data_IF_484078547507
#
_entry.id   IF_484078547507
#
_cell.length_a   1.000
_cell.length_b   1.000
_cell.length_c   1.000
_cell.angle_alpha   90.00
_cell.angle_beta   90.00
_cell.angle_gamma   90.00
#
_symmetry.space_group_name_H-M   'P 1'
#
loop_
_entity.id
_entity.type
_entity.pdbx_description
1 polymer ?
#
# COMPACT_ATOMS: atom_id res chain seq x y z
N UNK A 1 -10.69 -1.77 -1.32
CA UNK A 1 -9.47 -1.79 -0.95
C UNK A 1 -9.05 -0.72 -0.61
N UNK A 2 -8.50 -0.49 0.88
CA UNK A 2 -8.11 1.33 1.52
C UNK A 2 -6.71 1.17 1.58
N UNK A 3 -6.39 1.93 1.93
CA UNK A 3 -4.93 2.78 2.35
C UNK A 3 -4.58 1.75 3.04
N UNK A 4 -5.28 1.40 4.31
CA UNK A 4 -4.90 0.83 5.50
C UNK A 4 -4.57 -0.87 5.02
N UNK A 5 -5.49 -1.25 4.14
CA UNK A 5 -4.99 -2.56 3.42
C UNK A 5 -3.96 -2.35 2.39
N UNK A 6 -3.65 -1.95 2.15
CA UNK A 6 -2.18 -1.12 0.66
C UNK A 6 -0.86 -1.49 2.13
N UNK A 7 -1.15 -0.37 3.35
CA UNK A 7 -0.25 -0.64 4.33
C UNK A 7 0.34 -1.93 4.63
N UNK A 8 -0.78 -2.66 5.01
CA UNK A 8 -0.27 -4.00 5.54
C UNK A 8 -0.22 -4.83 4.50
N UNK A 9 -0.59 -4.78 3.25
CA UNK A 9 -0.15 -5.59 2.27
C UNK A 9 1.59 -5.42 1.72
N UNK A 10 2.03 -4.31 2.08
CA UNK A 10 3.57 -3.60 1.67
C UNK A 10 4.13 -4.13 2.76
N UNK A 11 3.83 -3.97 4.20
CA UNK A 11 4.02 -4.51 5.20
C UNK A 11 4.93 -6.11 5.15
N UNK A 12 3.10 -6.83 5.00
CA UNK A 12 3.74 -8.27 4.72
C UNK A 12 4.61 -8.70 3.67
N UNK A 13 4.61 -7.68 2.34
CA UNK A 13 5.30 -8.17 1.45
C UNK A 13 6.91 -7.94 1.87
N UNK A 14 7.41 -7.19 2.74
CA UNK A 14 8.30 -6.96 2.69
C UNK A 14 9.32 -7.70 3.95
N UNK A 15 8.24 -8.19 4.93
CA UNK A 15 8.18 -9.28 5.76
C UNK A 15 8.49 -10.76 5.41
N UNK A 16 8.19 -10.93 4.64
CA UNK A 16 7.82 -12.53 3.65
C UNK A 16 8.76 -12.85 3.05
N UNK A 17 9.89 -14.24 3.97
CA UNK A 17 11.02 -14.28 3.11
C UNK A 17 10.79 -15.10 2.08
N UNK A 18 9.91 -15.63 1.26
CA UNK A 18 9.46 -16.30 0.08
C UNK A 18 9.58 -15.13 -1.56
N UNK A 19 9.23 -13.72 -0.73
CA UNK A 19 9.34 -12.80 -1.66
C UNK A 19 10.69 -12.81 -2.20
N UNK A 20 12.01 -13.45 -1.94
CA UNK A 20 12.90 -13.20 -2.44
C UNK A 20 14.03 -12.09 -2.90
N UNK A 21 13.28 -10.69 -1.91
CA UNK A 21 13.51 -9.35 -2.66
C UNK A 21 14.60 -9.03 -2.17
N UNK A 22 15.42 -8.20 -2.62
CA UNK A 22 16.99 -7.71 -2.66
C UNK A 22 16.64 -6.47 -1.29
N UNK A 23 17.53 -5.95 -0.54
CA UNK A 23 17.53 -5.31 0.44
C UNK A 23 17.04 -4.01 0.21
N UNK A 24 17.25 -3.48 -1.38
CA UNK A 24 16.64 -2.15 -1.52
C UNK A 24 15.38 -1.72 -2.31
N UNK A 25 14.81 -3.47 -2.51
CA UNK A 25 13.50 -4.00 -2.44
C UNK A 25 12.33 -3.28 -1.02
N UNK A 26 13.05 -4.18 -0.36
CA UNK A 26 12.67 -4.09 1.37
C UNK A 26 12.80 -2.92 1.74
N UNK A 27 14.15 -1.79 1.61
CA UNK A 27 13.83 -0.25 1.87
C UNK A 27 12.29 0.64 0.91
N UNK A 28 12.58 -0.11 -0.54
CA UNK A 28 11.49 0.96 -1.20
C UNK A 28 10.05 0.54 -0.69
N UNK A 29 9.36 -1.23 -0.17
CA UNK A 29 8.25 -0.77 0.28
C UNK A 29 8.27 -0.58 1.35
N UNK A 30 9.21 0.14 3.18
CA UNK A 30 9.36 0.07 3.80
C UNK A 30 9.09 2.10 4.06
N UNK A 31 9.77 2.19 2.68
CA UNK A 31 9.51 3.66 2.38
C UNK A 31 8.24 3.97 1.49
N UNK A 32 7.61 3.23 1.01
CA UNK A 32 6.51 3.63 0.61
C UNK A 32 5.38 3.77 1.81
N UNK A 33 5.98 2.55 2.86
CA UNK A 33 4.47 2.68 4.33
C UNK A 33 4.83 3.90 4.78
N UNK A 34 6.22 3.98 5.10
CA UNK A 34 6.02 5.42 5.87
C UNK A 34 5.58 6.82 5.12
N UNK A 35 5.66 6.64 3.43
CA UNK A 35 5.12 7.89 2.93
C UNK A 35 3.68 7.97 3.04
N UNK A 36 3.01 6.81 3.14
CA UNK A 36 1.19 6.92 2.82
C UNK A 36 1.11 7.03 4.34
N UNK A 37 1.98 6.38 5.41
CA UNK A 37 1.45 7.00 6.82
C UNK A 37 1.46 8.30 7.14
N UNK A 38 2.79 9.16 6.26
CA UNK A 38 2.57 10.53 6.71
C UNK A 38 1.99 11.44 6.24
N UNK A 39 0.92 10.92 4.83
CA UNK A 39 0.08 11.74 4.51
C UNK A 39 -1.11 12.24 5.23
N UNK A 40 -1.98 13.71 4.73
CA UNK A 40 -2.62 14.31 5.56
C UNK A 40 -3.85 13.28 5.27
N UNK A 41 -4.83 13.31 6.30
CA UNK A 41 -6.07 12.45 5.96
C UNK A 41 -7.03 12.97 4.96
N UNK A 42 -6.90 13.65 4.22
CA UNK A 42 -7.61 14.45 3.22
C UNK A 42 -7.16 13.61 2.15
N UNK A 43 -5.79 13.48 1.99
CA UNK A 43 -4.99 12.68 0.79
C UNK A 43 -5.02 10.95 0.95
N UNK A 44 -5.10 11.05 1.77
CA UNK A 44 -5.78 9.49 2.47
C UNK A 44 -7.06 8.88 2.10
N UNK A 45 -8.39 9.90 2.05
CA UNK A 45 -9.28 9.84 1.83
C UNK A 45 -9.36 9.55 0.22
N UNK A 46 -8.74 10.62 -0.42
CA UNK A 46 -8.81 10.46 -2.04
C UNK A 46 -8.55 9.16 -2.65
N UNK A 47 -7.41 8.74 -1.69
CA UNK A 47 -6.83 7.59 -2.41
C UNK A 47 -7.40 6.60 -2.13
N UNK A 48 -8.26 6.42 -0.56
CA UNK A 48 -9.00 5.30 -0.66
C UNK A 48 -10.49 5.75 -1.76
N UNK A 49 -10.70 6.76 -2.16
CA UNK A 49 -12.25 6.92 -3.13
C UNK A 49 -11.50 6.24 -4.57
N UNK A 50 -10.07 6.33 -4.67
CA UNK A 50 -9.46 6.32 -5.95
C UNK A 50 -9.81 4.37 -5.81
N UNK A 51 -9.19 3.98 -5.08
CA UNK A 51 -9.26 2.60 -4.75
C UNK A 51 -10.39 1.95 -4.70
N UNK A 52 -11.79 2.39 -4.05
CA UNK A 52 -12.91 1.89 -4.12
C UNK A 52 -13.35 1.96 -5.71
N UNK A 53 -13.09 2.68 -6.45
CA UNK A 53 -13.92 2.85 -7.86
C UNK A 53 -13.22 1.75 -8.52
N UNK A 54 -11.22 1.81 -8.73
CA UNK A 54 -11.00 0.99 -9.10
C UNK A 54 -11.82 -0.75 -9.11
N UNK A 55 -12.22 -0.92 -7.44
CA UNK A 55 -12.30 -2.10 -7.19
C UNK A 55 -13.70 -2.24 -7.61
N UNK A 56 -14.88 -1.36 -7.45
CA UNK A 56 -16.38 -1.49 -8.50
C UNK A 56 -15.79 -1.63 -9.84
N UNK A 57 -14.89 -1.33 -10.84
CA UNK A 57 -14.49 -1.75 -11.67
C UNK A 57 -13.99 -2.63 -12.56
N UNK A 58 -13.20 -3.43 -11.52
CA UNK A 58 -13.02 -4.67 -11.26
C UNK A 58 -14.06 -6.15 -11.01
N UNK A 59 -15.63 -5.74 -10.90
CA UNK A 59 -16.48 -6.44 -10.56
C UNK A 59 -17.45 -6.92 -11.52
N UNK A 60 -17.59 -5.67 -12.50
CA UNK A 60 -18.00 -5.70 -13.54
C UNK A 60 -17.29 -6.72 -14.77
#
# INVERSE_FOLDING_TARGET
>A
MKCADVILTLEDLAENPEQDLDINRVHALHFAVAVIRSLPQNLKDCIDAILDLENARLKE
#
